data_IF_641260358388
#
_entry.id   IF_641260358388
#
_cell.length_a   1.000
_cell.length_b   1.000
_cell.length_c   1.000
_cell.angle_alpha   90.00
_cell.angle_beta   90.00
_cell.angle_gamma   90.00
#
_symmetry.space_group_name_H-M   'P 1'
#
loop_
_entity.id
_entity.type
_entity.pdbx_description
1 polymer ?
#
# COMPACT_ATOMS: atom_id res chain seq x y z
N UNK A 1 -10.68 -1.94 -8.37
CA UNK A 1 -10.75 -2.75 -9.73
C UNK A 1 -11.33 -1.82 -11.04
N UNK A 2 -10.44 -1.91 -12.14
CA UNK A 2 -11.10 -1.63 -13.27
C UNK A 2 -10.86 -2.47 -14.40
N UNK A 3 -11.62 -1.89 -15.48
CA UNK A 3 -11.50 -2.67 -16.45
C UNK A 3 -10.77 -2.23 -17.69
N UNK A 4 -11.05 -2.39 -18.88
CA UNK A 4 -10.59 -2.05 -20.21
C UNK A 4 -10.24 -0.85 -20.34
N UNK A 5 -8.81 -0.35 -21.12
CA UNK A 5 -8.54 0.82 -20.89
C UNK A 5 -9.77 1.54 -21.39
N UNK A 6 -9.66 3.24 -21.24
CA UNK A 6 -10.50 3.89 -22.15
C UNK A 6 -9.81 4.52 -23.39
N UNK A 7 -10.30 4.31 -24.74
CA UNK A 7 -9.87 4.17 -26.19
C UNK A 7 -9.00 5.34 -26.20
N UNK A 8 -7.70 5.16 -26.27
CA UNK A 8 -6.46 5.54 -27.13
C UNK A 8 -5.59 6.43 -25.73
N UNK A 9 -5.98 6.04 -24.67
CA UNK A 9 -4.93 6.04 -23.30
C UNK A 9 -4.23 4.69 -23.20
N UNK A 10 -2.84 4.79 -22.68
CA UNK A 10 -2.50 3.28 -21.89
C UNK A 10 -2.88 3.04 -21.30
N UNK A 11 -4.07 3.36 -20.54
CA UNK A 11 -5.06 2.84 -18.90
C UNK A 11 -5.66 3.82 -17.92
N UNK A 12 -6.51 3.15 -17.04
CA UNK A 12 -6.99 4.33 -15.98
C UNK A 12 -5.85 4.77 -15.64
N UNK A 13 -6.22 5.99 -15.43
CA UNK A 13 -4.90 7.11 -14.72
C UNK A 13 -4.96 7.16 -13.31
N UNK A 14 -4.79 6.37 -12.28
CA UNK A 14 -5.08 6.06 -10.62
C UNK A 14 -3.88 6.75 -10.23
N UNK A 15 -4.21 8.18 -9.42
CA UNK A 15 -2.91 8.64 -7.78
C UNK A 15 -3.37 8.08 -6.75
N UNK A 16 -1.76 7.82 -6.37
CA UNK A 16 -1.32 7.64 -5.03
C UNK A 16 -1.18 8.50 -4.10
N UNK A 17 -1.72 8.42 -3.28
CA UNK A 17 -1.86 9.04 -1.71
C UNK A 17 -0.67 8.83 -1.02
N UNK A 18 0.22 10.00 -0.74
CA UNK A 18 1.04 10.25 0.19
C UNK A 18 0.90 9.99 1.37
N UNK A 19 1.20 8.92 2.12
CA UNK A 19 1.08 9.12 3.66
C UNK A 19 1.55 10.51 4.40
N UNK A 20 2.08 11.50 4.18
CA UNK A 20 2.11 12.50 4.95
C UNK A 20 1.48 13.78 5.46
N UNK A 21 0.41 13.61 4.64
CA UNK A 21 -0.59 14.84 4.25
C UNK A 21 -1.69 14.03 3.67
N UNK A 22 -2.76 13.84 4.34
CA UNK A 22 -4.43 13.42 4.43
C UNK A 22 -4.71 14.44 3.02
N UNK A 23 -5.39 13.61 2.41
CA UNK A 23 -6.15 14.90 1.22
C UNK A 23 -4.87 15.79 0.06
N UNK A 24 -3.50 15.75 0.65
CA UNK A 24 -2.85 15.89 -0.33
C UNK A 24 -2.75 15.45 -2.02
N UNK A 25 -2.90 16.21 -3.01
CA UNK A 25 -3.07 15.72 -4.65
C UNK A 25 -2.08 14.48 -4.22
N UNK A 26 -1.64 13.66 -5.18
CA UNK A 26 -1.19 12.81 -5.95
C UNK A 26 -0.02 12.75 -6.38
N UNK A 27 0.80 12.33 -5.91
CA UNK A 27 2.71 12.97 -6.52
C UNK A 27 3.34 12.07 -7.78
N UNK A 28 2.61 10.40 -7.34
CA UNK A 28 3.21 9.42 -7.58
C UNK A 28 1.40 8.81 -8.66
N UNK A 29 1.58 8.27 -10.11
CA UNK A 29 0.98 7.94 -10.66
C UNK A 29 0.55 6.67 -11.16
N UNK A 30 -0.10 5.70 -11.28
CA UNK A 30 -0.29 4.57 -12.23
C UNK A 30 -1.04 4.10 -13.24
N UNK A 31 -1.06 3.58 -14.29
CA UNK A 31 -2.10 3.11 -15.72
C UNK A 31 -2.40 1.65 -15.35
N UNK A 32 -3.64 1.52 -15.16
CA UNK A 32 -4.09 -0.17 -14.83
C UNK A 32 -5.15 0.28 -16.15
N UNK A 33 -4.91 -1.23 -16.47
CA UNK A 33 -5.85 -2.22 -17.64
C UNK A 33 -6.67 -3.41 -16.71
N UNK A 34 -7.86 -4.14 -16.38
CA UNK A 34 -8.11 -5.27 -15.86
C UNK A 34 -7.41 -5.45 -15.10
N UNK A 35 -6.96 -4.61 -13.85
CA UNK A 35 -6.68 -4.96 -12.64
C UNK A 35 -7.17 -3.91 -11.61
N UNK A 36 -6.63 -4.56 -10.30
CA UNK A 36 -7.07 -3.81 -9.50
C UNK A 36 -6.02 -3.05 -8.59
N UNK A 37 -6.33 -2.08 -7.43
CA UNK A 37 -5.00 -1.72 -6.43
C UNK A 37 -6.13 -1.77 -5.63
N UNK A 38 -5.55 -1.62 -4.53
CA UNK A 38 -5.89 -1.60 -3.11
C UNK A 38 -4.84 -1.07 -1.90
N UNK A 39 -5.06 -0.06 -1.10
CA UNK A 39 -4.09 0.68 -0.42
C UNK A 39 -4.35 0.52 0.97
N UNK A 40 -3.71 -0.04 1.95
CA UNK A 40 -2.79 -0.38 3.43
C UNK A 40 -2.56 0.49 3.99
N UNK A 41 -2.92 1.29 5.19
CA UNK A 41 -2.78 2.07 5.90
C UNK A 41 -3.13 2.62 6.91
N UNK A 42 -2.13 3.57 7.66
CA UNK A 42 -2.55 4.20 8.78
C UNK A 42 -2.84 5.56 9.22
N UNK A 43 -2.94 6.23 7.89
CA UNK A 43 -3.23 7.77 7.28
C UNK A 43 -4.45 8.17 7.98
N UNK A 44 -5.80 7.28 7.92
CA UNK A 44 -6.91 7.77 8.37
C UNK A 44 -7.56 7.29 9.48
N UNK A 45 -7.13 5.89 9.80
CA UNK A 45 -7.76 4.68 10.91
C UNK A 45 -6.92 4.46 11.84
N UNK A 46 -6.32 5.47 13.08
CA UNK A 46 -5.45 4.89 13.88
C UNK A 46 -6.05 5.69 15.60
N UNK A 47 -5.19 5.45 16.46
CA UNK A 47 -5.57 5.69 17.89
C UNK A 47 -4.78 6.10 18.36
N UNK A 48 -4.40 7.02 19.12
CA UNK A 48 -3.40 7.31 20.02
C UNK A 48 -3.26 7.71 21.29
N UNK A 49 -2.49 6.58 22.46
CA UNK A 49 -2.68 6.31 23.64
C UNK A 49 -1.27 6.38 24.47
N UNK A 50 -1.22 7.26 25.76
CA UNK A 50 0.17 7.47 25.70
C UNK A 50 1.39 7.99 25.33
N UNK A 51 1.05 8.84 24.17
CA UNK A 51 2.30 9.29 23.24
C UNK A 51 2.45 8.45 21.81
N UNK A 52 2.14 7.35 22.18
CA UNK A 52 2.14 6.06 20.86
C UNK A 52 0.81 6.33 19.83
N UNK A 53 1.17 5.91 18.39
CA UNK A 53 0.06 6.00 17.44
C UNK A 53 -0.24 4.23 17.24
N UNK A 54 -1.47 4.06 17.68
CA UNK A 54 -1.22 2.66 16.85
C UNK A 54 -2.31 2.71 15.77
N UNK A 55 -2.45 1.96 14.60
CA UNK A 55 -3.06 1.84 13.28
C UNK A 55 -3.80 0.86 14.12
N UNK A 56 -5.42 0.95 12.84
CA UNK A 56 -6.84 0.21 12.82
C UNK A 56 -5.96 -0.98 12.24
N UNK A 57 -5.05 -1.73 11.51
CA UNK A 57 -4.37 -2.52 10.84
C UNK A 57 -3.45 -3.36 12.41
N UNK A 58 -4.24 -4.26 12.85
CA UNK A 58 -3.36 -5.26 13.99
C UNK A 58 -2.41 -6.59 13.68
N UNK A 59 -1.24 -6.62 14.44
CA UNK A 59 -0.40 -7.54 14.35
C UNK A 59 -1.22 -8.67 14.92
N UNK A 60 -1.31 -9.81 14.13
CA UNK A 60 -1.88 -11.02 14.84
C UNK A 60 -1.22 -11.67 15.70
N UNK A 61 0.65 -11.33 15.99
CA UNK A 61 1.70 -12.08 17.27
C UNK A 61 0.99 -11.19 18.33
N UNK A 62 0.21 -9.76 18.75
CA UNK A 62 0.52 -9.85 20.13
C UNK A 62 -0.70 -8.72 20.06
N UNK A 63 -1.76 -8.55 18.98
CA UNK A 63 -3.03 -8.31 19.22
C UNK A 63 -3.07 -6.87 19.33
N UNK A 64 -2.18 -6.18 18.58
CA UNK A 64 -1.73 -4.42 19.30
C UNK A 64 -1.99 -4.27 17.87
N UNK A 65 -2.46 -2.68 17.24
CA UNK A 65 -2.17 -1.92 15.85
C UNK A 65 -0.94 -1.33 16.02
N UNK A 66 -0.58 -1.52 14.54
CA UNK A 66 0.88 -1.40 13.71
C UNK A 66 1.33 0.00 14.56
N UNK A 67 2.40 0.12 14.78
CA UNK A 67 3.10 1.67 15.36
C UNK A 67 4.16 2.03 14.95
N UNK A 68 4.62 1.38 13.81
CA UNK A 68 5.09 1.80 12.43
C UNK A 68 4.17 2.33 11.42
N UNK A 69 4.45 3.69 10.98
CA UNK A 69 3.65 4.70 10.19
C UNK A 69 3.86 3.95 8.63
N UNK A 70 2.35 3.19 8.04
CA UNK A 70 3.14 3.11 6.80
C UNK A 70 2.07 3.63 5.91
N UNK A 71 2.32 3.19 3.86
CA UNK A 71 1.30 3.20 3.61
C UNK A 71 2.03 2.17 1.94
N UNK A 72 0.71 1.00 2.19
CA UNK A 72 0.96 0.10 1.02
C UNK A 72 0.45 -0.35 0.25
N UNK A 73 0.34 0.09 -1.18
CA UNK A 73 -0.16 0.15 -2.39
C UNK A 73 -0.03 -1.13 -3.46
N UNK A 74 -0.93 -2.21 -3.39
CA UNK A 74 -0.69 -3.37 -4.18
C UNK A 74 -1.80 -3.33 -5.52
N UNK A 75 -1.24 -3.69 -6.77
CA UNK A 75 -1.49 -3.98 -7.50
C UNK A 75 -1.40 -5.56 -7.81
N UNK A 76 -2.70 -5.88 -8.21
CA UNK A 76 -2.54 -7.36 -8.63
C UNK A 76 -4.05 -7.70 -9.88
N UNK A 77 -4.25 -8.74 -10.24
CA UNK A 77 -5.29 -9.03 -11.10
C UNK A 77 -6.86 -9.04 -10.40
N UNK A 78 -7.28 -9.27 -9.25
CA UNK A 78 -8.31 -9.43 -8.66
C UNK A 78 -8.13 -8.13 -7.64
N UNK A 79 -9.27 -8.05 -6.77
CA UNK A 79 -9.63 -6.83 -5.81
C UNK A 79 -8.78 -7.54 -4.73
N UNK A 80 -9.96 -8.65 -4.16
CA UNK A 80 -9.66 -9.68 -3.00
C UNK A 80 -8.52 -9.77 -3.10
N UNK A 81 -7.46 -9.79 -4.17
CA UNK A 81 -5.89 -10.40 -4.20
C UNK A 81 -4.87 -8.65 -3.75
N UNK A 82 -5.15 -8.43 -4.11
CA UNK A 82 -4.79 -6.49 -4.27
C UNK A 82 -5.40 -6.57 -2.70
N UNK A 83 -6.41 -6.68 -2.02
CA UNK A 83 -6.83 -6.46 -0.54
C UNK A 83 -5.92 -6.58 0.28
N UNK A 84 -6.14 -7.92 0.29
CA UNK A 84 -5.52 -9.19 1.17
C UNK A 84 -4.00 -8.72 1.23
N UNK A 85 -3.69 -8.67 0.20
CA UNK A 85 -2.08 -8.72 0.33
C UNK A 85 -1.75 -7.26 0.96
N UNK A 86 -2.26 -6.02 0.08
CA UNK A 86 -1.76 -4.81 1.06
C UNK A 86 -1.89 -4.73 2.60
N UNK A 87 -3.08 -5.66 3.37
CA UNK A 87 -3.05 -6.19 4.58
C UNK A 87 -1.65 -6.62 4.89
N UNK A 88 -1.32 -7.59 4.42
CA UNK A 88 -0.50 -9.06 5.24
C UNK A 88 1.02 -7.83 4.23
N UNK A 89 1.10 -7.47 3.87
CA UNK A 89 2.27 -6.56 3.16
C UNK A 89 2.08 -5.88 4.67
N UNK A 90 1.56 -4.77 5.30
CA UNK A 90 1.80 -3.51 6.43
C UNK A 90 1.79 -4.72 7.57
N UNK A 91 1.75 -5.71 7.95
CA UNK A 91 2.10 -6.09 9.07
C UNK A 91 3.30 -6.98 8.92
N UNK A 92 4.24 -7.37 7.76
CA UNK A 92 4.96 -8.19 7.42
C UNK A 92 6.29 -7.17 7.50
N UNK A 93 5.93 -6.29 6.74
CA UNK A 93 6.85 -4.85 6.91
C UNK A 93 7.46 -4.91 5.55
N UNK A 94 8.69 -4.24 4.78
CA UNK A 94 9.16 -4.01 3.60
C UNK A 94 9.48 -5.17 3.02
N UNK A 95 10.60 -5.62 3.81
CA UNK A 95 11.46 -7.13 3.24
C UNK A 95 10.51 -8.56 3.01
N UNK A 96 10.15 -8.43 4.45
CA UNK A 96 8.87 -10.02 3.75
C UNK A 96 8.09 -10.34 2.89
N UNK A 97 7.55 -8.35 3.31
CA UNK A 97 6.27 -8.55 2.14
C UNK A 97 6.82 -8.18 0.73
N UNK A 98 7.80 -7.68 0.61
CA UNK A 98 8.45 -7.85 -1.00
C UNK A 98 8.96 -9.32 -1.54
N UNK A 99 9.18 -10.07 -0.80
CA UNK A 99 8.86 -11.44 -0.66
C UNK A 99 8.11 -12.38 -1.04
N UNK A 100 6.76 -12.03 -0.16
CA UNK A 100 5.47 -12.57 -0.46
C UNK A 100 4.85 -12.08 -1.92
N UNK A 101 5.08 -10.38 -1.97
CA UNK A 101 4.60 -10.22 -3.59
C UNK A 101 5.05 -10.85 -4.47
N UNK A 102 6.82 -11.09 -4.62
CA UNK A 102 7.33 -11.92 -5.65
C UNK A 102 7.19 -13.73 -5.67
N UNK A 103 6.29 -14.03 -4.81
CA UNK A 103 5.50 -15.29 -5.03
C UNK A 103 4.13 -14.90 -5.54
N UNK A 104 3.50 -13.89 -5.64
CA UNK A 104 1.99 -14.15 -6.45
C UNK A 104 1.94 -13.23 -7.43
N UNK A 105 1.49 -13.77 -8.21
CA UNK A 105 1.66 -13.91 -9.23
C UNK A 105 0.87 -12.50 -9.87
N UNK A 106 1.48 -11.70 -10.83
CA UNK A 106 1.16 -10.48 -11.00
C UNK A 106 0.44 -9.71 -10.24
N UNK A 107 1.41 -9.48 -8.71
CA UNK A 107 1.46 -8.57 -8.04
C UNK A 107 2.25 -7.39 -7.93
N UNK A 108 2.48 -6.42 -7.95
CA UNK A 108 3.52 -5.14 -7.59
C UNK A 108 2.68 -5.00 -6.25
N UNK A 109 3.61 -4.18 -5.45
CA UNK A 109 3.90 -3.41 -4.71
C UNK A 109 4.50 -2.63 -4.48
N UNK A 110 4.18 -1.06 -3.63
CA UNK A 110 4.65 0.26 -3.58
C UNK A 110 4.31 -0.12 -2.04
N UNK A 111 5.63 0.62 -1.28
CA UNK A 111 5.49 0.27 0.33
C UNK A 111 6.48 1.69 0.96
N UNK A 112 5.34 3.04 1.61
CA UNK A 112 6.29 3.66 2.13
C UNK A 112 6.10 3.47 3.61
N UNK A 113 7.20 3.81 4.30
CA UNK A 113 7.10 3.20 5.78
C UNK A 113 7.78 4.91 6.41
N UNK A 114 7.02 5.46 7.40
CA UNK A 114 7.90 6.63 8.69
C UNK A 114 8.73 5.67 9.52
N UNK A 115 10.05 5.76 9.27
CA UNK A 115 10.77 4.95 10.77
C UNK A 115 10.99 5.89 11.59
N UNK A 116 11.44 5.34 12.94
CA UNK A 116 11.49 5.54 14.28
C UNK A 116 11.98 6.92 14.35
N UNK A 117 13.04 6.89 13.09
CA UNK A 117 13.68 8.64 13.17
C UNK A 117 13.10 9.53 12.60
N UNK A 118 11.68 9.33 12.25
CA UNK A 118 10.63 9.79 11.28
C UNK A 118 10.95 10.28 9.66
N UNK A 119 11.84 9.50 9.53
CA UNK A 119 12.52 9.57 8.03
C UNK A 119 11.51 7.98 7.16
N UNK A 120 11.46 9.45 6.09
CA UNK A 120 10.35 8.75 5.19
C UNK A 120 11.34 7.14 4.00
N UNK A 121 10.68 6.21 4.00
CA UNK A 121 11.38 5.04 3.63
C UNK A 121 10.76 4.90 2.65
N UNK A 122 11.06 4.52 1.15
CA UNK A 122 10.36 4.23 -0.02
C UNK A 122 10.92 2.40 -0.35
N UNK A 123 10.20 1.84 -0.38
CA UNK A 123 10.46 0.36 -1.19
C UNK A 123 9.12 0.06 -2.70
N UNK A 124 9.79 -0.55 -3.66
CA UNK A 124 9.01 -1.29 -4.55
C UNK A 124 9.14 -2.84 -5.24
N UNK A 125 8.11 -3.38 -5.70
CA UNK A 125 8.54 -4.45 -6.71
C UNK A 125 8.84 -3.70 -7.84
N UNK A 126 9.36 -4.78 -9.01
CA UNK A 126 9.40 -4.70 -10.20
C UNK A 126 7.79 -4.35 -10.60
N UNK A 127 8.02 -3.30 -11.58
CA UNK A 127 6.05 -3.46 -12.41
C UNK A 127 5.44 -2.23 -11.69
N UNK A 128 5.56 -1.81 -10.27
CA UNK A 128 4.30 -1.39 -9.79
C UNK A 128 3.86 0.37 -10.48
N UNK A 129 5.16 0.51 -10.98
CA UNK A 129 4.66 1.82 -11.69
C UNK A 129 4.89 1.93 -13.10
N UNK A 130 4.71 0.48 -13.98
CA UNK A 130 5.40 0.10 -15.13
C UNK A 130 3.86 0.60 -16.30
#
# INVERSE_FOLDING_TARGET
VVGDRPPGKKGWKIGIAALRKPNAPPTQFIFLENAAVATSGDAYQYLEMRGKRYSHIVNPHNGLGLTTRSSVSVIAPTGIQSDSLASAVSVLGPEKGLELIKKEKGASALIVIINSNGKRETFQSQGFAE
#
